data_IF_080116681845
#
_entry.id   IF_080116681845
#
_cell.length_a   1.000
_cell.length_b   1.000
_cell.length_c   1.000
_cell.angle_alpha   90.00
_cell.angle_beta   90.00
_cell.angle_gamma   90.00
#
_symmetry.space_group_name_H-M   'P 1'
#
loop_
_entity.id
_entity.type
_entity.pdbx_description
1 polymer ?
#
# COMPACT_ATOMS: atom_id res chain seq x y z
N UNK A 1 -16.93 -9.83 -51.42
CA UNK A 1 -16.04 -9.76 -50.71
C UNK A 1 -16.75 -8.51 -49.68
N UNK A 2 -17.36 -9.00 -48.15
CA UNK A 2 -17.61 -8.48 -47.78
C UNK A 2 -16.95 -8.34 -46.25
N UNK A 3 -15.98 -6.76 -46.03
CA UNK A 3 -15.34 -6.44 -45.04
C UNK A 3 -16.29 -5.75 -43.87
N UNK A 4 -15.91 -7.06 -42.77
CA UNK A 4 -16.62 -6.14 -41.76
C UNK A 4 -15.41 -5.34 -40.81
N UNK A 5 -15.66 -4.49 -40.58
CA UNK A 5 -14.62 -3.21 -40.14
C UNK A 5 -15.72 -3.55 -38.69
N UNK A 6 -14.42 -4.45 -37.47
CA UNK A 6 -14.69 -4.13 -36.14
C UNK A 6 -14.14 -3.07 -35.58
N UNK A 7 -15.22 -2.39 -35.41
CA UNK A 7 -14.59 -1.00 -34.63
C UNK A 7 -14.87 -1.86 -33.21
N UNK A 8 -13.63 -1.78 -32.52
CA UNK A 8 -13.52 -2.34 -31.12
C UNK A 8 -13.51 -0.79 -30.57
N UNK A 9 -14.61 -0.50 -30.15
CA UNK A 9 -14.74 0.64 -28.81
C UNK A 9 -13.97 0.30 -27.54
N UNK A 10 -12.65 0.54 -27.47
CA UNK A 10 -11.93 0.79 -25.92
C UNK A 10 -12.78 2.00 -25.25
N UNK A 11 -14.07 1.28 -24.77
CA UNK A 11 -14.35 2.19 -23.37
C UNK A 11 -13.43 2.56 -22.78
N UNK A 12 -12.35 3.44 -22.96
CA UNK A 12 -11.33 4.02 -21.56
C UNK A 12 -12.54 4.60 -20.87
N UNK A 13 -12.34 3.72 -19.51
CA UNK A 13 -12.76 4.27 -18.62
C UNK A 13 -11.35 5.02 -18.12
N UNK A 14 -11.64 6.11 -18.37
CA UNK A 14 -11.23 7.49 -17.78
C UNK A 14 -12.22 7.56 -16.56
N UNK A 15 -11.49 7.45 -15.94
CA UNK A 15 -11.77 7.78 -13.88
C UNK A 15 -11.18 9.55 -13.94
N UNK A 16 -12.94 10.22 -14.33
CA UNK A 16 -12.48 11.50 -14.35
C UNK A 16 -11.85 12.14 -13.00
N UNK A 17 -10.37 12.37 -12.99
CA UNK A 17 -9.82 13.07 -12.23
C UNK A 17 -9.93 14.36 -12.25
N UNK A 18 -10.78 14.71 -13.47
CA UNK A 18 -11.16 16.22 -13.58
C UNK A 18 -11.96 17.17 -12.63
N UNK A 19 -10.82 18.12 -11.28
CA UNK A 19 -11.83 18.77 -11.00
C UNK A 19 -12.05 18.67 -9.74
N UNK A 20 -13.26 17.28 -9.52
CA UNK A 20 -13.97 17.14 -8.64
C UNK A 20 -13.29 17.19 -7.30
N UNK A 21 -13.53 17.76 -6.33
CA UNK A 21 -12.98 17.52 -4.72
C UNK A 21 -12.85 16.02 -4.10
N UNK A 22 -12.02 15.26 -4.72
CA UNK A 22 -11.98 13.89 -4.08
C UNK A 22 -12.30 14.33 -2.34
N UNK A 23 -12.91 13.88 -1.91
CA UNK A 23 -13.85 14.07 -0.47
C UNK A 23 -12.48 12.90 0.36
N UNK A 24 -12.17 14.07 1.44
CA UNK A 24 -11.57 12.77 2.47
C UNK A 24 -11.70 11.87 3.07
N UNK A 25 -11.44 10.69 2.96
CA UNK A 25 -11.83 9.18 3.54
C UNK A 25 -12.48 9.20 4.55
N UNK A 26 -13.89 8.71 4.87
CA UNK A 26 -13.68 7.89 6.40
C UNK A 26 -14.32 6.29 6.33
N UNK A 27 -13.18 5.85 7.44
CA UNK A 27 -13.60 4.23 7.36
C UNK A 27 -14.46 3.53 7.42
N UNK A 28 -16.06 3.89 8.31
CA UNK A 28 -16.93 3.99 7.92
C UNK A 28 -17.87 3.62 6.53
N UNK A 29 -17.83 5.00 5.52
CA UNK A 29 -17.98 4.53 4.35
C UNK A 29 -17.26 3.47 3.43
N UNK A 30 -16.24 3.65 3.51
CA UNK A 30 -15.48 2.55 2.63
C UNK A 30 -15.21 1.39 3.03
N UNK A 31 -15.86 1.13 4.45
CA UNK A 31 -16.17 -0.14 4.82
C UNK A 31 -17.89 -0.85 4.34
N UNK A 32 -18.57 0.49 3.70
CA UNK A 32 -20.34 0.35 3.18
C UNK A 32 -20.18 0.20 2.10
N UNK A 33 -18.60 1.14 1.31
CA UNK A 33 -18.41 0.63 0.22
C UNK A 33 -18.14 -1.03 -0.31
N UNK A 34 -16.95 -1.33 0.32
CA UNK A 34 -16.29 -2.37 0.70
C UNK A 34 -17.74 -3.62 0.28
N UNK A 35 -18.49 -3.55 1.65
CA UNK A 35 -19.72 -4.60 2.04
C UNK A 35 -20.42 -4.29 0.84
N UNK A 36 -20.81 -3.52 -0.31
CA UNK A 36 -21.65 -3.30 -1.25
C UNK A 36 -20.91 -3.87 -2.82
N UNK A 37 -19.37 -3.83 -2.68
CA UNK A 37 -18.70 -4.51 -3.52
C UNK A 37 -18.68 -6.00 -3.62
N UNK A 38 -18.64 -6.61 -2.42
CA UNK A 38 -18.77 -8.06 -2.25
C UNK A 38 -19.83 -8.37 -1.97
N UNK A 39 -21.32 -8.22 -2.19
CA UNK A 39 -22.65 -8.21 -2.04
C UNK A 39 -22.81 -8.58 -0.86
N UNK A 40 -22.13 -8.21 0.62
CA UNK A 40 -22.31 -8.89 1.69
C UNK A 40 -23.00 -7.55 2.81
N UNK A 41 -23.33 -8.28 3.94
CA UNK A 41 -23.80 -7.46 4.59
C UNK A 41 -23.23 -6.57 5.52
N UNK A 42 -23.63 -5.13 5.14
CA UNK A 42 -22.57 -4.36 5.99
C UNK A 42 -22.88 -4.59 7.68
N UNK A 43 -24.03 -4.24 8.52
CA UNK A 43 -24.29 -4.76 9.71
C UNK A 43 -23.32 -6.29 10.57
N UNK A 44 -23.61 -7.18 9.84
CA UNK A 44 -22.91 -8.57 10.05
C UNK A 44 -21.41 -8.50 10.13
N UNK A 45 -21.02 -7.99 8.75
CA UNK A 45 -19.57 -7.91 8.62
C UNK A 45 -18.60 -6.79 9.19
N UNK A 46 -18.91 -5.68 9.33
CA UNK A 46 -17.88 -4.44 9.78
C UNK A 46 -17.37 -4.72 10.52
N UNK A 47 -17.24 -5.27 11.65
CA UNK A 47 -16.48 -5.96 12.66
C UNK A 47 -15.30 -7.19 12.01
N UNK A 48 -15.39 -7.51 11.09
CA UNK A 48 -14.33 -8.30 10.28
C UNK A 48 -13.79 -7.79 9.25
N UNK A 49 -13.98 -6.83 9.22
CA UNK A 49 -13.21 -5.45 7.59
C UNK A 49 -12.51 -4.65 8.61
N UNK A 50 -11.48 -4.63 8.18
CA UNK A 50 -10.13 -3.66 8.93
C UNK A 50 -10.26 -2.75 7.77
N UNK A 51 -9.74 -1.55 7.99
CA UNK A 51 -9.65 -0.16 7.02
C UNK A 51 -8.51 0.63 7.52
N UNK A 52 -7.61 0.99 7.20
CA UNK A 52 -7.03 2.23 7.22
C UNK A 52 -6.70 3.28 6.53
N UNK A 53 -7.44 4.40 6.95
CA UNK A 53 -7.41 5.49 5.99
C UNK A 53 -5.75 6.15 6.08
N UNK A 54 -5.52 6.12 5.32
CA UNK A 54 -4.37 6.85 5.24
C UNK A 54 -4.06 8.72 5.76
N UNK A 55 -3.53 8.84 6.51
CA UNK A 55 -3.46 10.28 7.42
C UNK A 55 -2.51 11.39 6.29
N UNK A 56 -1.67 10.56 5.70
CA UNK A 56 -0.53 11.30 4.80
C UNK A 56 -1.33 11.45 3.54
N UNK A 57 -1.81 10.38 2.85
CA UNK A 57 -2.45 9.91 1.87
C UNK A 57 -4.06 10.13 1.52
N UNK A 58 -4.43 11.23 2.06
CA UNK A 58 -5.75 11.01 2.33
C UNK A 58 -6.84 10.76 1.32
N UNK A 59 -7.14 10.21 -0.10
CA UNK A 59 -7.71 9.47 -0.99
C UNK A 59 -7.30 8.03 -0.69
N UNK A 60 -6.62 7.78 0.14
CA UNK A 60 -6.08 6.06 0.25
C UNK A 60 -6.60 5.41 1.26
N UNK A 61 -7.06 4.05 1.20
CA UNK A 61 -7.29 3.62 1.93
C UNK A 61 -7.09 2.37 2.04
N UNK A 62 -6.05 1.38 2.48
CA UNK A 62 -6.33 0.06 2.61
C UNK A 62 -7.40 -0.49 3.22
N UNK A 63 -7.70 -1.63 2.66
CA UNK A 63 -9.02 -2.26 3.40
C UNK A 63 -8.38 -3.79 2.99
N UNK A 64 -8.64 -4.74 4.40
CA UNK A 64 -8.56 -5.49 4.75
C UNK A 64 -9.68 -6.62 5.58
N UNK A 65 -8.97 -8.04 5.55
CA UNK A 65 -9.92 -8.46 6.31
C UNK A 65 -9.40 -9.03 7.85
N UNK A 66 -9.80 -9.20 9.27
CA UNK A 66 -9.60 -9.71 10.30
C UNK A 66 -9.37 -11.12 10.16
N UNK A 67 -7.77 -11.59 10.16
CA UNK A 67 -7.77 -13.07 10.84
C UNK A 67 -7.32 -12.85 12.66
N UNK A 68 -8.03 -14.20 13.19
CA UNK A 68 -8.13 -14.22 14.58
C UNK A 68 -6.16 -14.56 15.15
N UNK A 69 -5.88 -14.97 14.26
CA UNK A 69 -3.93 -15.19 14.84
C UNK A 69 -3.26 -13.96 14.13
N UNK A 70 -3.29 -13.12 13.09
CA UNK A 70 -2.53 -12.08 12.75
C UNK A 70 -3.38 -11.18 12.87
N UNK A 71 -4.28 -10.15 12.95
CA UNK A 71 -4.68 -9.33 12.92
C UNK A 71 -5.51 -8.72 12.06
N UNK A 72 -5.25 -7.89 11.17
CA UNK A 72 -5.70 -7.53 10.04
C UNK A 72 -4.53 -7.87 8.70
N UNK A 73 -5.09 -8.37 7.94
CA UNK A 73 -4.40 -8.70 6.87
C UNK A 73 -5.13 -7.76 5.77
N UNK A 74 -4.18 -7.31 5.05
CA UNK A 74 -4.55 -6.48 3.40
C UNK A 74 -5.10 -7.47 2.03
N UNK A 75 -6.63 -6.81 1.61
CA UNK A 75 -7.01 -7.23 0.87
C UNK A 75 -6.74 -6.46 -0.60
N UNK A 76 -7.58 -5.31 -0.23
CA UNK A 76 -7.56 -4.45 -1.37
C UNK A 76 -7.06 -3.05 -1.24
N UNK A 77 -7.32 -1.58 -2.01
CA UNK A 77 -7.17 -0.73 -1.63
C UNK A 77 -7.95 0.36 -2.46
N UNK A 78 -8.97 1.09 -1.80
CA UNK A 78 -9.46 2.16 -1.95
C UNK A 78 -8.98 3.66 -2.36
N UNK A 79 -9.07 4.21 -3.59
CA UNK A 79 -8.42 5.45 -4.20
C UNK A 79 -9.28 5.64 -5.32
N UNK A 80 -9.86 7.12 -5.04
CA UNK A 80 -10.97 8.20 -6.02
C UNK A 80 -12.28 7.25 -6.70
N UNK A 81 -12.96 6.52 -5.28
CA UNK A 81 -14.32 5.59 -5.61
C UNK A 81 -14.09 4.06 -5.86
N UNK A 82 -12.69 4.10 -6.42
CA UNK A 82 -12.71 2.25 -6.44
C UNK A 82 -11.76 1.72 -5.94
N UNK A 83 -12.09 0.09 -5.77
CA UNK A 83 -11.52 -1.01 -5.12
C UNK A 83 -10.32 -1.42 -6.20
N UNK A 84 -9.37 -1.17 -6.15
CA UNK A 84 -8.04 -1.47 -7.48
C UNK A 84 -7.08 -2.39 -6.47
N UNK A 85 -6.06 -3.05 -6.94
CA UNK A 85 -4.84 -3.40 -6.70
C UNK A 85 -3.83 -2.34 -6.30
N UNK A 86 -3.27 -3.13 -5.52
CA UNK A 86 -1.50 -2.34 -5.04
C UNK A 86 -0.80 -2.25 -6.25
N UNK A 87 -0.66 -2.89 -7.34
CA UNK A 87 -0.10 -2.23 -8.49
C UNK A 87 -0.96 -0.89 -9.63
N UNK A 88 -2.22 -1.16 -9.05
CA UNK A 88 -2.51 -0.22 -9.85
C UNK A 88 -2.70 0.86 -9.03
N UNK A 89 -3.23 0.83 -7.75
CA UNK A 89 -3.01 1.82 -6.84
C UNK A 89 -1.90 2.73 -6.94
N UNK A 90 -0.41 2.02 -6.98
CA UNK A 90 0.66 2.87 -6.92
C UNK A 90 1.04 3.94 -7.86
N UNK A 91 0.94 3.75 -8.90
CA UNK A 91 1.68 5.03 -10.43
C UNK A 91 0.09 6.15 -9.60
N UNK A 92 -0.73 5.74 -9.60
CA UNK A 92 -2.15 6.60 -9.85
C UNK A 92 -2.15 7.41 -8.77
N UNK A 93 -1.84 7.28 -7.89
CA UNK A 93 -1.86 7.56 -6.21
C UNK A 93 -0.79 8.26 -5.88
N UNK A 94 0.61 8.29 -6.81
CA UNK A 94 1.72 8.70 -6.50
C UNK A 94 1.90 9.55 -7.11
N UNK A 95 1.24 9.58 -8.66
CA UNK A 95 1.25 10.95 -9.50
C UNK A 95 0.48 11.83 -8.80
N UNK A 96 -1.30 11.48 -8.40
CA UNK A 96 -1.76 12.54 -7.86
C UNK A 96 -0.83 13.22 -6.81
N UNK A 97 -0.16 12.69 -6.18
CA UNK A 97 0.69 13.23 -4.92
C UNK A 97 1.80 14.12 -5.02
N UNK A 98 2.08 14.03 -6.49
CA UNK A 98 3.01 14.75 -7.26
C UNK A 98 4.49 14.16 -7.29
N UNK A 99 4.40 12.66 -7.79
CA UNK A 99 5.28 12.09 -8.51
C UNK A 99 6.30 12.39 -9.66
N UNK A 100 5.80 13.31 -10.42
CA UNK A 100 6.18 14.13 -11.74
C UNK A 100 7.48 15.06 -11.37
N UNK A 101 7.09 15.22 -9.99
CA UNK A 101 8.22 16.48 -9.32
C UNK A 101 9.58 15.53 -8.95
N UNK A 102 10.53 15.35 -9.63
CA UNK A 102 11.87 14.58 -9.24
C UNK A 102 12.09 14.66 -7.54
N UNK A 103 12.00 16.07 -6.99
CA UNK A 103 12.41 16.46 -5.89
C UNK A 103 11.56 15.82 -5.07
N UNK A 104 10.21 15.42 -4.82
CA UNK A 104 9.29 15.08 -4.22
C UNK A 104 9.09 13.19 -4.03
N UNK A 105 10.23 12.86 -5.04
CA UNK A 105 9.78 11.25 -5.60
C UNK A 105 10.30 10.51 -3.89
N UNK A 106 11.64 10.83 -3.65
CA UNK A 106 12.38 9.66 -2.40
C UNK A 106 11.32 10.36 -1.20
N UNK A 107 10.91 11.13 -0.75
CA UNK A 107 10.19 11.75 0.06
C UNK A 107 8.39 10.63 0.16
N UNK A 108 8.19 11.23 -0.94
CA UNK A 108 6.59 10.10 -1.53
C UNK A 108 7.23 8.45 -1.51
N UNK A 109 8.36 8.09 -1.64
CA UNK A 109 8.32 6.60 -1.67
C UNK A 109 8.46 6.12 -0.51
N UNK A 110 9.25 6.82 0.30
CA UNK A 110 9.51 6.08 1.65
C UNK A 110 8.03 6.31 2.66
N UNK A 111 7.50 7.47 2.35
CA UNK A 111 5.36 7.57 3.09
C UNK A 111 4.87 6.84 2.47
N UNK A 112 5.42 6.23 0.96
CA UNK A 112 4.25 5.41 0.23
C UNK A 112 4.25 3.94 1.02
N UNK A 113 5.45 3.47 0.67
CA UNK A 113 6.05 1.85 1.59
C UNK A 113 5.32 1.99 2.58
N UNK A 114 5.53 3.21 3.27
CA UNK A 114 5.16 3.17 5.47
C UNK A 114 4.31 3.69 5.88
N UNK A 115 3.47 3.81 5.07
CA UNK A 115 1.65 4.87 4.93
C UNK A 115 0.97 3.97 4.34
N UNK A 116 1.30 2.67 3.48
CA UNK A 116 0.12 2.09 2.16
C UNK A 116 0.53 0.87 2.30
N UNK A 117 1.95 0.51 2.01
CA UNK A 117 2.46 -0.48 1.45
C UNK A 117 2.20 -1.19 2.56
N UNK A 118 2.91 -1.42 3.68
CA UNK A 118 3.18 -2.31 5.14
C UNK A 118 2.70 -0.93 5.76
N UNK A 119 1.29 -1.28 5.79
CA UNK A 119 0.30 -0.72 6.67
C UNK A 119 -0.38 -1.39 7.61
N UNK A 120 -0.35 -2.60 7.45
CA UNK A 120 -0.55 -3.76 8.31
C UNK A 120 -0.20 -4.50 9.23
N UNK A 121 1.60 -3.93 8.48
CA UNK A 121 2.63 -4.50 9.04
C UNK A 121 3.22 -2.89 9.86
N UNK A 122 4.24 -3.19 10.70
CA UNK A 122 5.29 -1.84 11.64
C UNK A 122 6.69 -1.73 10.57
N UNK A 123 6.83 -0.49 10.49
CA UNK A 123 7.83 -0.08 10.25
C UNK A 123 9.03 -0.14 11.26
N UNK A 124 9.73 -0.32 10.86
CA UNK A 124 11.20 -0.42 12.27
C UNK A 124 12.13 1.06 11.96
N UNK A 125 11.73 2.09 12.89
CA UNK A 125 12.17 3.04 13.00
C UNK A 125 13.76 3.27 13.89
N UNK A 126 13.71 2.25 14.90
CA UNK A 126 14.17 2.03 15.82
C UNK A 126 14.61 0.49 15.86
N UNK A 127 16.22 0.34 16.28
CA UNK A 127 16.60 -1.25 16.55
C UNK A 127 16.09 -1.12 17.63
N UNK A 128 15.46 -2.68 17.36
CA UNK A 128 14.60 -3.64 18.53
C UNK A 128 15.87 -4.16 19.19
N UNK A 129 15.19 -4.75 21.07
CA UNK A 129 15.70 -5.72 21.63
C UNK A 129 16.42 -6.87 20.46
N UNK A 130 17.84 -7.37 20.91
CA UNK A 130 17.96 -8.61 19.95
C UNK A 130 18.37 -8.08 18.94
N UNK A 131 18.72 -6.86 18.08
CA UNK A 131 19.13 -6.59 17.50
C UNK A 131 20.52 -6.34 17.21
N UNK A 132 21.66 -6.57 16.27
CA UNK A 132 22.98 -5.71 16.60
C UNK A 132 22.89 -4.76 15.95
N UNK A 133 24.11 -3.74 16.08
CA UNK A 133 24.50 -2.73 14.90
C UNK A 133 24.67 -2.74 13.53
N UNK A 134 25.51 -4.13 13.87
CA UNK A 134 25.76 -4.42 12.35
C UNK A 134 24.55 -5.42 11.27
N UNK A 135 23.72 -5.79 12.08
CA UNK A 135 22.46 -5.85 11.17
C UNK A 135 21.20 -5.53 11.31
N UNK A 136 20.95 -4.24 11.62
CA UNK A 136 20.25 -3.02 11.73
C UNK A 136 20.71 -2.29 11.36
N UNK A 137 19.29 -1.49 10.47
CA UNK A 137 19.80 0.09 9.54
C UNK A 137 18.24 0.41 9.54
N UNK A 138 18.11 1.70 10.25
CA UNK A 138 16.93 2.76 9.77
C UNK A 138 16.79 3.12 8.42
N UNK A 139 15.17 3.19 8.14
CA UNK A 139 14.73 3.20 6.60
C UNK A 139 15.50 4.38 5.64
N UNK A 140 15.71 4.03 4.57
CA UNK A 140 16.79 5.03 3.66
C UNK A 140 15.64 4.73 2.67
N UNK A 141 15.81 5.61 2.09
CA UNK A 141 15.48 6.29 0.58
C UNK A 141 16.60 7.28 -0.05
N UNK A 142 17.07 6.33 -1.20
CA UNK A 142 17.77 6.97 -2.95
C UNK A 142 17.35 6.85 -3.53
N UNK A 143 17.93 7.40 -4.43
CA UNK A 143 17.67 7.41 -6.07
C UNK A 143 19.08 7.20 -6.64
N UNK A 144 18.74 6.17 -7.71
CA UNK A 144 20.01 5.20 -8.43
C UNK A 144 19.18 5.11 -9.76
N UNK A 145 20.38 5.21 -10.70
CA UNK A 145 19.47 4.99 -12.30
C UNK A 145 18.17 5.42 -12.77
N UNK A 146 17.83 6.94 -12.22
CA UNK A 146 16.76 7.79 -12.29
C UNK A 146 14.83 6.38 -11.40
N UNK A 147 15.62 5.17 -10.68
CA UNK A 147 14.92 4.81 -9.76
C UNK A 147 14.64 4.96 -8.32
N UNK A 148 14.25 5.34 -7.92
CA UNK A 148 14.08 5.43 -6.09
C UNK A 148 13.75 4.19 -5.45
N UNK A 149 14.60 3.74 -4.74
CA UNK A 149 14.97 2.93 -3.73
C UNK A 149 14.59 2.96 -2.35
N UNK A 150 13.89 2.25 -1.90
CA UNK A 150 13.08 2.46 -0.57
C UNK A 150 13.44 0.76 0.50
N UNK A 151 14.45 1.14 1.29
CA UNK A 151 15.20 0.12 1.90
C UNK A 151 14.75 0.27 3.47
N UNK A 152 14.38 -0.74 3.89
CA UNK A 152 13.49 -0.41 5.49
C UNK A 152 13.47 -1.92 6.07
N UNK A 153 13.37 -1.77 7.52
CA UNK A 153 13.03 -3.27 8.13
C UNK A 153 11.64 -3.04 8.72
N UNK A 154 11.05 -4.27 8.66
CA UNK A 154 9.18 -4.51 8.74
C UNK A 154 9.25 -5.36 9.33
N UNK A 155 8.26 -5.15 10.87
CA UNK A 155 8.25 -6.16 12.00
C UNK A 155 6.72 -6.55 11.61
N UNK A 156 6.19 -7.94 10.77
CA UNK A 156 5.34 -9.03 11.00
C UNK A 156 4.14 -8.55 11.76
N UNK A 157 2.99 -8.61 12.14
CA UNK A 157 1.79 -8.73 12.88
C UNK A 157 1.99 -9.89 14.00
N UNK A 158 1.99 -9.60 15.02
CA UNK A 158 2.25 -10.45 16.14
C UNK A 158 1.52 -11.56 15.86
N UNK A 159 1.83 -12.60 15.76
CA UNK A 159 0.98 -13.93 16.07
C UNK A 159 0.78 -14.69 17.23
N UNK A 160 0.48 -15.98 17.33
CA UNK A 160 0.12 -16.75 18.71
C UNK A 160 0.92 -16.88 19.45
N UNK A 161 2.34 -16.98 19.01
CA UNK A 161 3.84 -17.57 19.44
C UNK A 161 4.19 -15.86 20.12
N UNK A 162 5.13 -16.31 20.80
CA UNK A 162 5.75 -15.20 22.03
C UNK A 162 6.85 -14.71 21.05
N UNK A 163 6.95 -14.42 19.90
CA UNK A 163 8.19 -13.86 19.31
C UNK A 163 7.95 -12.46 18.13
N UNK A 164 8.92 -11.89 18.18
CA UNK A 164 8.42 -10.73 16.87
C UNK A 164 9.39 -10.70 16.09
N UNK A 165 8.33 -11.20 14.63
CA UNK A 165 9.18 -11.31 13.14
C UNK A 165 9.41 -10.14 12.18
N UNK A 166 10.35 -10.03 11.69
CA UNK A 166 11.23 -9.26 10.94
C UNK A 166 11.53 -9.26 9.74
N UNK A 167 11.33 -8.58 8.48
CA UNK A 167 12.06 -8.67 7.51
C UNK A 167 12.79 -7.45 7.02
N UNK A 168 13.67 -7.80 6.23
CA UNK A 168 14.42 -6.62 5.68
C UNK A 168 13.88 -6.76 4.27
N UNK A 169 13.89 -5.05 3.35
CA UNK A 169 12.84 -5.35 2.22
C UNK A 169 13.69 -4.11 1.38
N UNK A 170 13.55 -4.50 0.15
CA UNK A 170 14.00 -2.90 -0.83
C UNK A 170 12.82 -2.85 -1.73
N UNK A 171 12.15 -1.78 -2.01
CA UNK A 171 10.95 -2.08 -2.76
C UNK A 171 11.92 -0.40 -3.84
N UNK A 172 11.73 -1.09 -5.53
CA UNK A 172 12.35 -0.31 -6.39
C UNK A 172 11.32 0.42 -7.49
N UNK A 173 11.14 1.91 -7.19
CA UNK A 173 10.18 2.37 -7.98
C UNK A 173 10.95 2.57 -9.40
N UNK A 174 10.02 2.58 -10.44
CA UNK A 174 10.28 3.04 -11.54
C UNK A 174 9.97 4.72 -11.35
N UNK A 175 10.34 5.39 -12.61
CA UNK A 175 10.17 6.82 -12.92
C UNK A 175 8.82 7.26 -13.20
N UNK A 176 8.15 6.70 -13.45
CA UNK A 176 6.72 6.13 -13.50
C UNK A 176 5.50 6.10 -12.20
N UNK A 177 6.46 5.85 -11.20
CA UNK A 177 5.95 5.64 -9.98
C UNK A 177 5.04 4.55 -9.68
N UNK A 178 5.64 3.31 -10.62
CA UNK A 178 5.46 1.95 -10.47
C UNK A 178 6.44 1.29 -9.53
N UNK A 179 5.67 -0.12 -8.86
CA UNK A 179 6.79 -0.59 -7.87
C UNK A 179 7.42 -1.92 -8.67
N UNK A 180 8.55 -1.81 -9.34
CA UNK A 180 9.15 -2.86 -10.11
C UNK A 180 9.79 -3.92 -9.79
N UNK A 181 10.51 -3.79 -8.77
CA UNK A 181 11.10 -4.81 -7.84
C UNK A 181 10.63 -4.80 -6.12
N UNK A 182 10.57 -5.80 -5.77
CA UNK A 182 10.99 -5.79 -4.20
C UNK A 182 11.76 -7.15 -3.76
N UNK A 183 12.87 -6.88 -3.23
CA UNK A 183 14.62 -7.73 -2.89
C UNK A 183 13.92 -7.80 -1.40
N UNK A 184 13.86 -8.92 -1.30
CA UNK A 184 14.32 -9.38 0.44
C UNK A 184 15.51 -9.61 0.99
N UNK A 185 15.89 -8.59 1.95
CA UNK A 185 17.53 -8.80 2.06
C UNK A 185 17.65 -9.68 3.18
N UNK A 186 16.50 -10.13 4.47
CA UNK A 186 17.37 -11.13 5.10
C UNK A 186 15.46 -11.07 6.40
N UNK A 187 15.75 -11.53 7.51
CA UNK A 187 14.74 -11.83 8.10
C UNK A 187 15.43 -12.19 9.57
N UNK A 188 14.76 -11.67 10.60
CA UNK A 188 15.33 -12.22 12.04
C UNK A 188 13.75 -12.27 12.81
N UNK A 189 14.11 -13.26 13.43
CA UNK A 189 13.06 -13.79 14.71
C UNK A 189 13.43 -13.50 15.90
N UNK A 190 12.76 -12.78 17.12
CA UNK A 190 13.44 -12.52 18.49
C UNK A 190 12.25 -13.46 19.19
N UNK A 191 12.77 -14.46 20.09
CA UNK A 191 12.08 -14.75 20.95
C UNK A 191 11.75 -13.93 22.01
N UNK A 192 10.76 -14.15 22.85
CA UNK A 192 10.39 -13.22 24.42
C UNK A 192 10.10 -14.25 25.30
#
# INVERSE_FOLDING_TARGET
MLAILLNIFLISCAVNLDGGKIEELNEEQVQKEYCKKKGIDFEKNKRYICVNVSSTFKHVAAVGSFASDRGCMGESYYFAGDFISLKELTPRALEYYGWKEASKREDLALKWVTKVVTVWESEVNSMPEGFSESSFFKPTVWTENNQVKVKLWIQEPAGMLNQSDYYAAEYTFSESGEIVDVKKLGSKTIQH
#
